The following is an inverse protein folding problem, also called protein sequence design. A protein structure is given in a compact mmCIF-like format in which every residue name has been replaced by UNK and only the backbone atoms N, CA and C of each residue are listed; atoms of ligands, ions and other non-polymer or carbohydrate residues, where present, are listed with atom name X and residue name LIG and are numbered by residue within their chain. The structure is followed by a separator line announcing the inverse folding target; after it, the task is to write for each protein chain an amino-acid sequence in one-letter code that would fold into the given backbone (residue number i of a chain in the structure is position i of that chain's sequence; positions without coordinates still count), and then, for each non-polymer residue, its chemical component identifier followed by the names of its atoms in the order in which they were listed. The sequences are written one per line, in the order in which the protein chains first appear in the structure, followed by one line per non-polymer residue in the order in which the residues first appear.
data_IF_091034834430
#
_entry.id   IF_091034834430
#
_cell.length_a   1.000
_cell.length_b   1.000
_cell.length_c   1.000
_cell.angle_alpha   90.00
_cell.angle_beta   90.00
_cell.angle_gamma   90.00
#
_symmetry.space_group_name_H-M   'P 1'
#
loop_
_entity.id
_entity.type
_entity.pdbx_description
1 polymer ?
#
# COMPACT_ATOMS: atom_id res chain seq x y z
N UNK A 1 -14.52 10.85 -0.84
CA UNK A 1 -14.29 10.57 0.31
C UNK A 1 -13.24 10.68 0.75
N UNK A 2 -12.71 11.69 1.61
CA UNK A 2 -11.17 12.26 1.95
C UNK A 2 -10.59 11.08 2.72
N UNK A 3 -9.37 10.87 2.28
CA UNK A 3 -8.83 9.92 2.78
C UNK A 3 -7.75 9.82 4.19
N UNK A 4 -7.63 11.44 4.81
CA UNK A 4 -7.54 11.46 5.80
C UNK A 4 -8.50 10.49 6.86
N UNK A 5 -10.12 10.61 6.18
CA UNK A 5 -11.06 9.74 7.59
C UNK A 5 -10.73 8.70 7.56
N UNK A 6 -10.38 7.90 6.02
CA UNK A 6 -10.18 6.47 6.43
C UNK A 6 -8.28 6.37 7.21
N UNK A 7 -7.33 6.98 6.87
CA UNK A 7 -6.20 6.90 7.80
C UNK A 7 -6.82 6.98 9.29
N UNK A 8 -7.50 8.44 9.66
CA UNK A 8 -7.50 8.58 11.64
C UNK A 8 -8.54 7.34 11.90
N UNK A 9 -9.40 7.23 11.38
CA UNK A 9 -10.41 6.10 11.51
C UNK A 9 -9.35 4.71 11.82
N UNK A 10 -8.60 4.02 10.93
CA UNK A 10 -7.84 3.10 11.28
C UNK A 10 -6.33 3.34 12.25
N UNK A 11 -6.31 4.64 12.69
CA UNK A 11 -5.31 4.58 13.73
C UNK A 11 -6.14 5.15 14.94
N UNK A 12 -7.17 5.28 15.07
CA UNK A 12 -7.98 5.28 16.17
C UNK A 12 -8.07 3.50 16.69
N UNK A 13 -8.25 2.73 15.59
CA UNK A 13 -8.62 1.09 16.42
C UNK A 13 -6.77 1.02 16.88
N UNK A 14 -5.85 1.22 15.65
CA UNK A 14 -4.55 0.63 15.81
C UNK A 14 -3.94 1.74 17.44
N UNK A 15 -3.86 2.57 17.44
CA UNK A 15 -3.23 3.29 18.60
C UNK A 15 -3.78 2.54 19.65
N UNK A 16 -4.91 2.39 20.18
CA UNK A 16 -5.66 1.35 21.24
C UNK A 16 -5.12 -0.41 21.55
N UNK A 17 -4.97 -0.49 20.04
CA UNK A 17 -4.47 -1.87 20.02
C UNK A 17 -3.58 -2.05 19.97
N UNK A 18 -2.02 -1.45 20.15
CA UNK A 18 -0.95 -1.55 20.06
C UNK A 18 -0.46 -1.41 21.53
N UNK A 19 -1.70 0.03 22.53
CA UNK A 19 -1.24 -0.47 23.59
C UNK A 19 -1.48 -1.44 24.51
N UNK A 20 -3.06 -1.60 24.55
CA UNK A 20 -3.21 -2.97 25.13
C UNK A 20 -2.50 -4.16 24.86
N UNK A 21 -2.04 -4.38 23.68
CA UNK A 21 -0.97 -5.44 23.55
C UNK A 21 -0.13 -5.48 23.93
N UNK A 22 0.59 -3.65 24.35
CA UNK A 22 1.52 -3.39 25.50
C UNK A 22 1.55 -4.32 26.67
N UNK A 23 0.60 -3.62 27.63
CA UNK A 23 0.08 -3.90 28.27
C UNK A 23 -0.33 -5.45 28.83
N UNK A 24 -0.96 -6.39 27.99
CA UNK A 24 -1.15 -7.46 27.72
C UNK A 24 -0.51 -7.81 28.33
N UNK A 25 0.83 -7.94 27.30
CA UNK A 25 2.00 -8.68 26.97
C UNK A 25 3.05 -8.16 28.75
N UNK A 26 2.84 -7.18 29.50
CA UNK A 26 3.63 -6.77 30.22
C UNK A 26 2.95 -7.68 31.77
N UNK A 27 1.91 -7.91 31.62
CA UNK A 27 1.06 -8.56 32.37
C UNK A 27 0.86 -9.93 32.18
N UNK A 28 1.81 -10.57 31.04
CA UNK A 28 2.24 -11.75 30.85
C UNK A 28 0.64 -12.83 30.55
N UNK A 29 -0.34 -11.76 29.88
CA UNK A 29 -1.84 -12.58 29.62
C UNK A 29 -1.25 -13.43 28.35
N UNK A 30 -2.42 -14.69 28.30
CA UNK A 30 -2.62 -15.34 27.19
C UNK A 30 -3.28 -14.58 26.23
N UNK A 31 -3.77 -13.99 26.29
CA UNK A 31 -4.45 -12.87 24.99
C UNK A 31 -3.25 -12.09 24.12
N UNK A 32 -2.25 -11.70 25.07
CA UNK A 32 -1.51 -10.66 24.40
C UNK A 32 -0.92 -11.08 22.74
N UNK A 33 -1.04 -12.80 22.53
CA UNK A 33 -0.45 -13.20 21.31
C UNK A 33 -1.71 -12.97 20.44
N UNK A 34 -2.61 -13.45 20.19
CA UNK A 34 -3.86 -12.86 19.74
C UNK A 34 -3.89 -11.51 19.23
N UNK A 35 -3.90 -10.56 20.40
CA UNK A 35 -4.44 -9.22 20.14
C UNK A 35 -3.15 -8.34 19.81
N UNK A 36 -1.95 -9.06 19.57
CA UNK A 36 -0.78 -8.66 19.15
C UNK A 36 -0.81 -8.90 17.54
N UNK A 37 -1.02 -10.00 17.24
CA UNK A 37 -0.92 -10.38 15.74
C UNK A 37 -2.41 -9.09 15.19
N UNK A 38 -3.18 -8.96 15.86
CA UNK A 38 -4.34 -8.35 15.72
C UNK A 38 -3.67 -6.62 14.95
N UNK A 39 -2.70 -6.23 16.23
CA UNK A 39 -2.58 -5.11 16.16
C UNK A 39 -1.65 -5.01 15.33
N UNK A 40 -0.47 -6.02 14.88
CA UNK A 40 0.29 -5.67 13.94
C UNK A 40 -0.28 -5.83 12.49
N UNK A 41 -1.52 -6.35 12.66
CA UNK A 41 -1.73 -6.59 11.10
C UNK A 41 -2.47 -5.26 10.72
N UNK A 42 -3.18 -4.27 11.51
CA UNK A 42 -3.59 -3.17 11.80
C UNK A 42 -2.28 -2.16 11.54
N UNK A 43 -1.32 -2.31 12.16
CA UNK A 43 -0.10 -1.09 11.92
C UNK A 43 0.24 -1.64 10.39
N UNK A 44 0.55 -2.98 10.22
CA UNK A 44 1.08 -2.99 8.71
C UNK A 44 -0.14 -2.35 7.86
N UNK A 45 -1.58 -2.17 7.95
CA UNK A 45 -2.36 -1.95 7.10
C UNK A 45 -2.17 -0.51 6.68
N UNK A 46 -2.25 -0.18 8.29
CA UNK A 46 -2.31 1.77 8.04
C UNK A 46 -1.38 2.11 7.18
N UNK A 47 -0.15 2.09 7.56
CA UNK A 47 0.96 2.36 7.05
C UNK A 47 1.33 2.21 5.40
N UNK A 48 0.53 1.11 4.96
CA UNK A 48 0.70 0.76 3.80
C UNK A 48 0.11 1.54 2.78
N UNK A 49 -1.39 1.55 3.66
CA UNK A 49 -2.51 2.64 3.39
C UNK A 49 -1.40 4.39 2.83
N UNK A 50 -0.79 4.72 3.42
CA UNK A 50 -0.28 5.64 3.39
C UNK A 50 0.72 5.64 2.03
N UNK A 51 1.31 4.43 2.20
CA UNK A 51 2.33 4.50 0.84
C UNK A 51 1.21 3.87 -0.22
N UNK A 52 0.24 3.40 -0.99
CA UNK A 52 -0.35 3.14 -1.69
C UNK A 52 -0.69 4.93 -2.17
N UNK A 53 -1.21 5.47 -1.16
CA UNK A 53 -2.09 6.58 -1.16
C UNK A 53 -1.25 7.45 -1.58
N UNK A 54 0.07 7.93 -1.74
CA UNK A 54 1.29 8.51 -2.14
C UNK A 54 1.66 8.14 -3.43
N UNK A 55 1.75 6.89 -3.89
CA UNK A 55 1.71 6.38 -4.89
C UNK A 55 0.74 6.32 -6.48
N UNK A 56 -0.37 6.26 -5.91
CA UNK A 56 -1.97 7.03 -6.40
C UNK A 56 -1.80 8.62 -6.56
N UNK A 57 -1.31 8.96 -5.76
CA UNK A 57 -1.19 10.95 -6.08
C UNK A 57 -0.49 11.12 -7.01
N UNK A 58 0.76 10.59 -6.79
CA UNK A 58 1.34 10.88 -8.02
C UNK A 58 1.62 10.49 -9.48
N UNK A 59 0.91 8.92 -9.23
CA UNK A 59 0.44 8.61 -11.07
C UNK A 59 -0.90 9.46 -11.41
N UNK A 60 -1.69 9.58 -10.27
CA UNK A 60 -2.81 10.36 -10.96
C UNK A 60 -2.86 12.11 -11.71
N UNK A 61 -1.90 12.82 -10.58
CA UNK A 61 -1.04 14.09 -11.08
C UNK A 61 -0.67 13.96 -12.51
N UNK A 62 0.78 12.79 -12.58
CA UNK A 62 1.21 12.65 -14.03
C UNK A 62 0.10 12.50 -14.70
N UNK A 63 -0.77 11.31 -15.03
CA UNK A 63 -1.88 11.41 -16.13
C UNK A 63 -2.72 13.08 -16.24
N UNK A 64 -3.01 13.45 -15.30
CA UNK A 64 -3.58 14.75 -15.48
C UNK A 64 -2.34 15.99 -16.13
N UNK A 65 -1.38 15.82 -15.88
CA UNK A 65 -0.92 16.50 -16.58
C UNK A 65 -0.57 16.76 -18.06
N UNK A 66 -0.55 14.95 -18.22
CA UNK A 66 -0.57 14.65 -19.82
C UNK A 66 -2.06 14.83 -20.42
N UNK A 67 -3.09 14.80 -19.88
CA UNK A 67 -4.51 14.41 -20.59
C UNK A 67 -4.74 16.13 -20.42
N UNK A 68 -4.78 17.06 -19.47
CA UNK A 68 -5.77 18.20 -18.90
C UNK A 68 -4.79 19.32 -18.52
N UNK A 69 -3.60 19.17 -19.19
CA UNK A 69 -2.79 20.55 -19.44
C UNK A 69 -2.09 21.09 -18.04
N UNK A 70 -3.02 20.40 -16.88
CA UNK A 70 -2.23 20.45 -15.30
C UNK A 70 -0.75 21.08 -15.51
N UNK A 71 -0.51 22.30 -14.74
CA UNK A 71 0.66 22.83 -14.85
C UNK A 71 1.81 21.47 -14.19
N UNK A 72 2.99 21.98 -14.54
CA UNK A 72 4.03 21.17 -13.75
C UNK A 72 4.58 21.16 -12.12
N UNK A 73 4.16 22.36 -11.88
CA UNK A 73 3.76 22.92 -10.72
C UNK A 73 3.52 21.92 -9.30
N UNK A 74 2.59 21.06 -9.91
CA UNK A 74 1.71 20.10 -9.29
C UNK A 74 2.60 18.76 -9.18
N UNK A 75 3.51 18.27 -9.83
CA UNK A 75 4.18 17.54 -9.63
C UNK A 75 5.34 17.54 -9.14
N UNK A 76 6.20 19.01 -9.04
CA UNK A 76 6.96 19.53 -8.83
C UNK A 76 6.77 19.31 -8.00
N UNK A 77 5.79 20.24 -6.82
CA UNK A 77 5.47 19.88 -5.52
C UNK A 77 5.06 18.55 -4.97
N UNK A 78 4.67 17.96 -5.70
CA UNK A 78 4.27 15.95 -5.80
C UNK A 78 5.84 15.40 -5.14
N UNK A 79 6.89 15.69 -6.03
CA UNK A 79 8.21 15.49 -5.79
C UNK A 79 9.13 15.96 -4.72
N UNK A 80 8.51 17.18 -4.57
CA UNK A 80 9.33 17.64 -3.09
C UNK A 80 8.93 17.22 -1.81
N UNK A 81 7.38 16.88 -1.92
CA UNK A 81 6.69 16.38 -0.84
C UNK A 81 7.49 14.68 -0.93
N UNK A 82 7.34 14.22 -1.90
CA UNK A 82 8.01 12.95 -1.47
C UNK A 82 9.44 12.44 -1.44
N UNK A 83 10.26 13.34 -1.85
CA UNK A 83 11.65 13.22 -1.55
C UNK A 83 11.94 14.17 -0.39
N UNK A 84 11.38 15.23 0.26
CA UNK A 84 11.44 16.08 1.96
C UNK A 84 10.72 15.64 2.78
N UNK A 85 9.68 15.35 2.70
CA UNK A 85 8.66 14.18 3.27
C UNK A 85 9.07 13.32 4.08
N UNK A 86 9.03 13.31 5.53
CA UNK A 86 9.66 12.00 6.12
C UNK A 86 8.42 10.20 6.34
N UNK A 87 6.98 11.08 5.57
CA UNK A 87 5.91 10.28 5.69
C UNK A 87 6.23 8.95 4.95
N UNK A 88 7.30 8.99 3.96
CA UNK A 88 7.63 7.02 3.46
C UNK A 88 8.41 6.55 4.30
N UNK A 89 9.63 6.95 4.85
CA UNK A 89 10.41 6.34 5.79
C UNK A 89 9.68 6.41 6.84
N UNK A 90 8.83 6.79 7.04
CA UNK A 90 8.13 6.88 8.58
C UNK A 90 7.14 5.87 8.77
N UNK A 91 6.71 5.18 7.66
CA UNK A 91 5.56 4.60 7.07
C UNK A 91 6.55 2.99 7.31
N UNK A 92 7.25 3.08 6.58
CA UNK A 92 8.67 1.64 6.35
C UNK A 92 8.97 1.30 7.81
N UNK A 93 9.56 2.58 8.66
CA UNK A 93 9.96 2.26 10.28
C UNK A 93 8.67 1.47 10.86
N UNK A 94 7.68 2.50 11.45
CA UNK A 94 6.33 1.69 11.75
C UNK A 94 6.00 0.28 11.80
N UNK A 95 6.12 -0.20 10.32
CA UNK A 95 5.55 -1.35 9.62
C UNK A 95 6.60 -2.59 10.06
N UNK A 96 7.90 -1.92 9.44
CA UNK A 96 9.23 -2.73 9.84
C UNK A 96 9.23 -3.16 11.57
N UNK A 97 9.42 -1.90 12.10
CA UNK A 97 9.33 -2.08 13.99
C UNK A 97 8.25 -3.26 14.36
N UNK A 98 7.05 -3.33 13.93
CA UNK A 98 6.35 -3.82 14.60
C UNK A 98 6.18 -5.60 14.25
N UNK A 99 7.19 -5.81 12.99
CA UNK A 99 6.97 -7.06 12.39
C UNK A 99 8.51 -7.55 13.06
N UNK A 100 9.97 -6.73 13.60
CA UNK A 100 10.55 -6.95 14.28
C UNK A 100 10.23 -7.37 15.42
N UNK A 101 9.18 -6.33 16.25
CA UNK A 101 8.82 -7.18 17.59
C UNK A 101 7.97 -7.80 17.64
N UNK A 102 6.94 -8.82 16.64
CA UNK A 102 6.48 -10.19 16.30
C UNK A 102 7.42 -11.37 16.20
N UNK A 103 8.49 -10.86 15.24
CA UNK A 103 9.46 -12.16 15.34
C UNK A 103 10.39 -12.01 16.26
N UNK A 104 10.64 -11.18 17.18
CA UNK A 104 11.18 -11.57 18.41
C UNK A 104 10.32 -12.08 19.44
N UNK A 105 9.30 -11.69 19.42
CA UNK A 105 8.10 -12.61 20.74
C UNK A 105 8.47 -13.55 19.92
N UNK A 106 8.60 -14.24 18.97
CA UNK A 106 8.54 -15.68 18.58
C UNK A 106 9.45 -16.33 18.77
N UNK A 107 10.51 -15.38 18.72
CA UNK A 107 11.97 -16.80 19.05
C UNK A 107 12.53 -16.34 19.97
N UNK A 108 11.86 -15.42 21.29
CA UNK A 108 11.90 -15.85 22.60
C UNK A 108 11.29 -16.90 23.55
N UNK A 109 10.51 -17.71 22.56
CA UNK A 109 9.93 -18.85 23.19
C UNK A 109 11.06 -20.23 22.08
N UNK A 110 11.29 -19.88 21.33
CA UNK A 110 12.00 -21.04 20.34
C UNK A 110 13.60 -20.89 20.35
N UNK A 111 13.93 -19.78 20.39
CA UNK A 111 15.42 -19.63 20.69
C UNK A 111 16.23 -19.19 21.67
N UNK A 112 15.66 -18.99 23.16
CA UNK A 112 16.20 -19.02 23.70
C UNK A 112 16.79 -17.60 24.03
N UNK A 113 16.41 -16.64 23.18
CA UNK A 113 15.88 -15.14 23.46
C UNK A 113 15.70 -14.72 24.69
N UNK A 114 16.31 -13.56 25.59
CA UNK A 114 16.36 -13.00 26.58
C UNK A 114 14.37 -12.47 26.44
N UNK A 115 13.27 -13.01 27.55
CA UNK A 115 11.95 -11.70 27.24
C UNK A 115 12.41 -10.34 27.21
N UNK A 116 13.30 -9.88 28.35
CA UNK A 116 13.71 -8.52 27.88
C UNK A 116 13.83 -7.73 26.86
N UNK A 117 14.48 -8.58 25.97
CA UNK A 117 14.65 -8.00 24.52
C UNK A 117 13.35 -7.89 23.82
N UNK A 118 12.25 -8.96 23.82
CA UNK A 118 11.14 -8.80 23.07
C UNK A 118 10.07 -7.87 23.87
N UNK A 119 10.27 -7.42 25.32
CA UNK A 119 9.92 -6.17 25.29
C UNK A 119 10.21 -5.25 25.37
N UNK A 120 11.43 -4.78 25.17
CA UNK A 120 12.28 -3.71 24.66
C UNK A 120 11.77 -3.42 23.16
N UNK A 121 11.69 -4.27 22.31
CA UNK A 121 11.23 -3.95 21.18
C UNK A 121 9.89 -3.82 20.76
N UNK A 122 8.77 -4.53 21.82
CA UNK A 122 8.05 -4.27 21.62
C UNK A 122 7.24 -2.72 21.96
N UNK A 123 8.75 -1.92 23.15
CA UNK A 123 8.05 -0.85 23.86
C UNK A 123 8.92 0.41 22.63
N UNK A 124 9.58 -0.63 21.69
CA UNK A 124 10.53 0.52 20.60
C UNK A 124 9.57 0.71 19.63
N UNK A 125 8.63 -0.86 19.17
CA UNK A 125 7.94 -0.42 18.22
C UNK A 125 6.41 0.31 18.47
N UNK A 126 5.68 0.37 19.84
CA UNK A 126 5.23 1.32 19.89
C UNK A 126 5.26 2.60 19.84
N UNK A 127 6.51 3.00 20.30
CA UNK A 127 6.82 4.16 20.18
C UNK A 127 6.95 4.92 18.59
N UNK A 128 7.58 3.53 18.33
CA UNK A 128 8.53 4.13 16.48
C UNK A 128 6.69 4.50 15.78
N UNK A 129 5.87 3.46 16.25
CA UNK A 129 4.31 3.70 15.50
C UNK A 129 3.55 4.98 15.55
N UNK A 130 3.90 5.57 16.98
CA UNK A 130 2.99 6.50 17.55
C UNK A 130 3.54 7.75 16.75
N UNK A 131 5.04 7.77 16.87
CA UNK A 131 6.09 9.12 15.78
C UNK A 131 5.46 8.71 14.34
N UNK A 132 5.80 7.09 14.01
CA UNK A 132 5.34 7.24 12.62
C UNK A 132 3.39 7.81 12.14
N UNK A 133 3.07 7.14 12.76
CA UNK A 133 1.46 8.06 12.61
C UNK A 133 1.22 9.44 12.89
N UNK A 134 2.10 10.21 13.06
CA UNK A 134 1.98 11.58 13.37
C UNK A 134 2.52 12.16 12.81
N UNK A 135 3.54 11.55 11.87
CA UNK A 135 4.13 12.52 10.81
C UNK A 135 3.69 11.97 9.72
N UNK A 136 2.78 10.35 9.25
CA UNK A 136 2.19 10.25 8.34
C UNK A 136 0.73 11.01 8.24
N UNK A 137 0.14 11.23 9.17
CA UNK A 137 -1.17 12.40 9.56
C UNK A 137 -0.83 13.43 8.76
N UNK A 138 0.54 14.28 8.96
CA UNK A 138 0.47 15.52 8.89
C UNK A 138 0.73 15.67 7.67
N UNK A 139 1.35 14.25 6.72
CA UNK A 139 1.97 13.78 5.52
C UNK A 139 0.47 14.24 4.99
N UNK A 140 -0.07 13.52 5.06
CA UNK A 140 -1.79 13.51 4.59
C UNK A 140 -2.59 14.39 4.27
N UNK A 141 -2.38 15.33 5.50
CA UNK A 141 -2.99 16.61 5.48
C UNK A 141 -2.62 17.33 4.04
N UNK A 142 -1.49 17.61 4.26
CA UNK A 142 -0.24 18.06 2.92
C UNK A 142 -0.81 17.54 1.56
N UNK A 143 -0.89 16.21 1.46
CA UNK A 143 -1.14 15.89 0.11
C UNK A 143 -2.44 16.13 -0.21
N UNK A 144 -3.71 15.93 0.71
CA UNK A 144 -4.95 16.60 0.53
C UNK A 144 -4.90 17.87 -0.14
N UNK A 145 -4.22 18.72 0.13
CA UNK A 145 -4.44 20.24 0.03
C UNK A 145 -4.00 20.26 -1.13
N UNK A 146 -2.99 19.17 -1.76
CA UNK A 146 -2.16 19.21 -3.20
C UNK A 146 -3.22 18.60 -3.87
N UNK A 147 -4.11 17.82 -3.54
CA UNK A 147 -4.78 17.11 -4.40
C UNK A 147 -6.11 17.96 -4.71
N UNK A 148 -6.21 18.35 -3.15
CA UNK A 148 -7.68 19.44 -3.46
C UNK A 148 -7.37 21.03 -4.08
N UNK A 149 -6.32 21.33 -4.46
CA UNK A 149 -5.96 22.37 -5.42
C UNK A 149 -5.93 21.47 -6.87
N UNK A 150 -5.53 20.48 -6.92
CA UNK A 150 -5.00 20.30 -8.19
C UNK A 150 -6.41 19.88 -8.91
N UNK A 151 -7.61 19.30 -8.17
CA UNK A 151 -8.73 18.97 -8.69
C UNK A 151 -9.32 20.63 -8.98
N UNK A 152 -9.41 21.62 -8.11
CA UNK A 152 -10.16 22.77 -8.02
C UNK A 152 -9.84 23.46 -9.28
N UNK A 153 -8.09 22.84 -9.88
CA UNK A 153 -7.43 23.39 -11.19
C UNK A 153 -7.99 22.63 -12.30
N UNK A 154 -8.25 21.60 -12.23
CA UNK A 154 -8.84 20.51 -13.23
C UNK A 154 -10.20 21.29 -13.59
N UNK A 155 -11.09 21.21 -12.66
CA UNK A 155 -12.17 21.45 -12.55
C UNK A 155 -12.06 23.15 -13.51
N UNK A 156 -11.48 24.07 -13.39
CA UNK A 156 -11.46 25.39 -14.23
C UNK A 156 -11.07 24.88 -15.34
N UNK A 157 -10.01 24.06 -15.81
CA UNK A 157 -9.90 23.89 -16.95
C UNK A 157 -10.78 23.12 -18.15
N UNK A 158 -11.75 22.71 -17.38
CA UNK A 158 -12.24 21.89 -18.09
C UNK A 158 -14.11 22.97 -18.21
N UNK A 159 -13.85 23.77 -17.40
CA UNK A 159 -15.19 24.76 -17.29
C UNK A 159 -14.93 25.88 -18.40
N UNK A 160 -13.34 25.47 -18.68
CA UNK A 160 -12.92 26.63 -19.85
C UNK A 160 -12.88 26.22 -21.28
N UNK A 161 -12.93 25.14 -21.36
CA UNK A 161 -12.66 24.38 -22.59
C UNK A 161 -14.51 23.78 -23.16
N UNK A 162 -15.22 23.65 -22.18
CA UNK A 162 -16.56 23.73 -22.35
C UNK A 162 -17.14 25.63 -23.31
N UNK A 163 -16.65 26.30 -22.13
CA UNK A 163 -17.22 27.30 -22.94
C UNK A 163 -16.50 28.51 -24.03
N UNK A 164 -15.52 27.93 -24.13
CA UNK A 164 -14.91 27.48 -25.53
C UNK A 164 -15.53 26.65 -26.86
N UNK A 165 -16.25 25.67 -26.27
CA UNK A 165 -17.00 24.60 -27.16
C UNK A 165 -16.27 23.39 -27.23
N UNK A 166 -14.91 23.33 -26.95
CA UNK A 166 -13.98 22.05 -26.96
C UNK A 166 -14.82 20.86 -27.37
N UNK A 167 -14.77 19.91 -27.96
CA UNK A 167 -15.05 18.69 -27.69
C UNK A 167 -14.38 18.28 -26.61
N UNK A 168 -15.02 17.14 -25.94
CA UNK A 168 -14.35 16.62 -24.87
C UNK A 168 -13.52 15.82 -25.26
N UNK A 169 -12.06 15.26 -24.60
CA UNK A 169 -11.15 14.62 -25.51
C UNK A 169 -11.34 13.37 -25.56
N UNK A 170 -11.66 12.89 -26.47
CA UNK A 170 -11.67 11.47 -26.96
C UNK A 170 -11.10 10.29 -25.99
N UNK A 171 -11.82 9.32 -25.58
CA UNK A 171 -11.20 8.34 -24.84
C UNK A 171 -9.77 7.59 -25.08
N UNK A 172 -8.90 7.55 -24.18
CA UNK A 172 -7.84 7.15 -24.57
C UNK A 172 -7.83 5.86 -25.19
N UNK A 173 -7.04 5.30 -26.25
CA UNK A 173 -7.33 4.34 -26.85
C UNK A 173 -6.87 2.96 -26.36
N UNK A 174 -7.80 1.82 -26.09
CA UNK A 174 -7.55 0.65 -25.63
C UNK A 174 -5.83 0.21 -25.52
N UNK A 175 -5.06 -0.03 -24.39
CA UNK A 175 -4.02 -0.66 -24.52
C UNK A 175 -4.01 -1.58 -24.94
N UNK A 176 -3.36 -2.41 -26.05
CA UNK A 176 -3.46 -3.25 -26.71
C UNK A 176 -2.63 -4.23 -25.52
N UNK A 177 -1.44 -3.43 -25.01
CA UNK A 177 -0.64 -4.31 -23.94
C UNK A 177 -1.42 -4.56 -22.67
N UNK A 178 -2.24 -3.58 -22.60
CA UNK A 178 -2.94 -4.16 -21.24
C UNK A 178 -3.29 -5.35 -20.72
N UNK A 179 -3.83 -6.47 -21.69
CA UNK A 179 -4.05 -8.00 -21.20
C UNK A 179 -2.73 -8.61 -21.02
N UNK A 180 -1.43 -8.33 -21.67
CA UNK A 180 0.27 -9.19 -21.29
C UNK A 180 0.43 -8.54 -19.33
N UNK A 181 0.30 -7.25 -19.17
CA UNK A 181 0.41 -6.95 -18.21
C UNK A 181 -0.60 -7.81 -16.69
N UNK A 182 -1.63 -7.97 -16.99
CA UNK A 182 -2.61 -8.48 -16.19
C UNK A 182 -2.32 -9.87 -16.21
N UNK A 183 -2.13 -10.49 -17.15
CA UNK A 183 -1.87 -11.48 -17.26
C UNK A 183 -0.53 -11.95 -16.79
N UNK A 184 0.34 -11.64 -16.71
CA UNK A 184 1.45 -11.56 -15.60
C UNK A 184 1.24 -11.24 -14.44
N UNK A 185 0.76 -9.87 -13.83
CA UNK A 185 0.57 -10.00 -12.56
C UNK A 185 -0.45 -11.06 -12.06
N UNK A 186 -1.54 -11.83 -12.80
CA UNK A 186 -2.25 -12.84 -12.67
C UNK A 186 -1.36 -14.11 -12.04
N UNK A 187 -0.56 -14.26 -13.27
CA UNK A 187 0.55 -15.39 -12.89
C UNK A 187 1.21 -15.38 -11.85
N UNK A 188 1.66 -14.00 -11.41
CA UNK A 188 2.66 -14.34 -10.34
C UNK A 188 1.87 -14.08 -9.32
N UNK A 189 0.41 -13.60 -9.37
CA UNK A 189 -0.49 -13.56 -7.64
C UNK A 189 -1.13 -14.50 -7.03
N UNK A 190 -1.36 -15.48 -8.42
CA UNK A 190 -1.96 -16.74 -8.35
C UNK A 190 -1.31 -17.49 -7.09
N UNK A 191 0.73 -17.65 -6.95
CA UNK A 191 0.88 -17.98 -6.48
C UNK A 191 1.19 -17.67 -4.69
N UNK A 192 0.67 -16.56 -4.61
CA UNK A 192 0.62 -15.36 -3.02
C UNK A 192 0.00 -16.58 -1.98
N UNK A 193 -1.74 -16.85 -2.19
CA UNK A 193 -1.99 -17.40 -1.60
C UNK A 193 -1.61 -19.34 -1.28
N UNK A 194 -1.01 -19.59 -2.27
CA UNK A 194 -0.27 -20.65 -1.83
C UNK A 194 0.54 -21.06 -0.79
N UNK A 195 1.31 -19.86 -1.59
CA UNK A 195 3.20 -19.57 0.13
C UNK A 195 1.94 -19.25 0.91
N UNK A 196 1.47 -18.37 0.66
CA UNK A 196 0.61 -18.40 2.74
C UNK A 196 0.07 -19.38 3.13
N UNK A 197 -0.73 -20.19 2.58
CA UNK A 197 -1.35 -21.53 2.77
C UNK A 197 0.23 -22.39 3.33
N UNK A 198 1.23 -22.83 2.76
CA UNK A 198 1.91 -23.86 2.81
C UNK A 198 3.11 -23.44 4.02
N UNK A 199 3.55 -21.84 4.03
CA UNK A 199 4.49 -21.57 4.86
C UNK A 199 3.96 -21.27 6.01
N UNK A 200 2.69 -20.19 6.46
CA UNK A 200 2.20 -20.21 7.61
C UNK A 200 1.59 -20.92 8.31
N UNK A 201 -0.05 -21.26 7.40
CA UNK A 201 -0.87 -21.99 7.73
C UNK A 201 -0.61 -23.66 8.24
N UNK A 202 0.23 -24.09 7.23
CA UNK A 202 0.59 -25.39 7.53
C UNK A 202 2.34 -25.75 8.04
N UNK A 203 2.73 -24.38 8.42
CA UNK A 203 3.93 -24.15 8.72
C UNK A 203 5.26 -25.50 7.84
N UNK A 204 5.06 -24.98 6.51
CA UNK A 204 5.67 -25.70 5.90
C UNK A 204 5.43 -27.26 5.35
N UNK A 205 3.93 -28.32 6.12
CA UNK A 205 3.93 -29.07 5.51
C UNK A 205 2.97 -28.81 4.45
N UNK A 206 3.85 -28.91 3.18
CA UNK A 206 3.07 -29.15 1.39
C UNK A 206 2.38 -30.03 1.30
N UNK A 207 2.33 -31.43 2.02
CA UNK A 207 1.38 -32.53 1.62
C UNK A 207 0.08 -31.92 1.77
N UNK A 208 -0.21 -30.43 2.56
CA UNK A 208 -1.93 -30.22 2.73
C UNK A 208 -1.79 -29.05 1.98
N UNK A 209 -1.18 -28.90 1.17
CA UNK A 209 -1.16 -27.45 -0.02
C UNK A 209 -1.84 -28.33 -1.27
N UNK A 210 -3.33 -28.25 -2.12
CA UNK A 210 -2.97 -28.53 -2.66
C UNK A 210 -2.47 -27.23 -3.90
N UNK A 211 -2.26 -27.61 -4.98
CA UNK A 211 -1.51 -27.01 -6.01
C UNK A 211 -2.07 -26.42 -7.12
N UNK A 212 -3.15 -27.51 -7.27
CA UNK A 212 -4.37 -27.60 -8.93
C UNK A 212 -4.78 -26.08 -9.30
N UNK A 213 -5.28 -25.32 -7.93
CA UNK A 213 -6.24 -24.05 -8.37
C UNK A 213 -5.22 -22.37 -8.75
N UNK A 214 -4.37 -22.90 -8.02
CA UNK A 214 -3.01 -22.34 -8.10
C UNK A 214 -2.50 -21.97 -9.38
N UNK A 215 -2.11 -23.73 -9.96
CA UNK A 215 -1.50 -23.75 -11.20
C UNK A 215 -2.05 -23.17 -12.44
N UNK A 216 -3.74 -23.79 -11.96
CA UNK A 216 -4.52 -23.30 -13.57
C UNK A 216 -4.82 -21.65 -13.44
N UNK A 217 -4.48 -21.12 -12.60
CA UNK A 217 -4.81 -19.73 -12.19
C UNK A 217 -3.42 -18.76 -13.11
N UNK A 218 -2.59 -19.54 -13.16
CA UNK A 218 -1.03 -18.80 -13.18
C UNK A 218 -0.68 -19.35 -14.51
N UNK A 219 -1.68 -20.33 -15.22
CA UNK A 219 -0.96 -20.79 -16.47
C UNK A 219 -2.38 -20.26 -16.87
N UNK A 220 -3.36 -20.02 -16.91
CA UNK A 220 -4.49 -18.48 -17.20
C UNK A 220 -3.81 -17.11 -17.90
N UNK A 221 -3.15 -16.85 -16.28
CA UNK A 221 -2.07 -15.67 -16.45
C UNK A 221 -1.43 -15.42 -17.32
N UNK A 222 -0.65 -16.62 -17.94
CA UNK A 222 0.52 -16.72 -19.03
C UNK A 222 0.21 -16.51 -20.36
N UNK A 223 -1.31 -17.46 -20.55
CA UNK A 223 -1.90 -17.52 -21.46
C UNK A 223 -2.22 -15.97 -22.08
N UNK A 224 -2.50 -14.89 -21.30
CA UNK A 224 -3.31 -13.61 -21.24
C UNK A 224 -1.95 -12.67 -21.68
N UNK A 225 -0.56 -13.30 -21.34
CA UNK A 225 0.57 -11.91 -21.38
C UNK A 225 1.06 -12.68 -22.47
N UNK A 226 0.75 -14.06 -23.35
CA UNK A 226 1.32 -14.74 -24.22
C UNK A 226 0.38 -14.38 -25.51
N UNK A 227 -1.21 -13.96 -25.24
CA UNK A 227 -1.84 -13.29 -26.39
C UNK A 227 -1.54 -11.50 -26.04
N UNK A 228 -1.40 -10.82 -24.95
CA UNK A 228 -1.28 -9.36 -25.41
C UNK A 228 -0.11 -9.03 -25.82
N UNK A 229 1.12 -9.92 -25.54
CA UNK A 229 2.55 -9.69 -26.34
C UNK A 229 2.80 -10.49 -27.49
N UNK A 230 1.45 -10.65 -28.11
CA UNK A 230 1.22 -10.40 -29.58
C UNK A 230 0.83 -9.48 -30.29
N UNK A 231 0.43 -8.53 -29.62
CA UNK A 231 -0.32 -7.15 -29.98
C UNK A 231 0.42 -6.25 -30.70
N UNK A 232 0.04 -5.56 -31.91
CA UNK A 232 0.54 -4.81 -32.85
C UNK A 232 1.48 -3.46 -31.59
N UNK A 233 2.00 -3.13 -31.62
CA UNK A 233 2.76 -1.93 -31.26
C UNK A 233 1.58 -0.47 -31.65
N UNK A 234 1.16 0.15 -31.15
CA UNK A 234 0.28 1.45 -31.94
C UNK A 234 1.36 2.71 -32.67
N UNK A 235 1.01 2.10 -33.96
CA UNK A 235 1.50 3.31 -34.57
C UNK A 235 2.34 4.55 -34.35
N UNK A 236 3.32 5.03 -33.96
CA UNK A 236 3.47 6.16 -33.80
C UNK A 236 3.21 7.30 -34.41
N UNK A 237 3.05 6.88 -35.32
CA UNK A 237 2.38 8.24 -36.42
C UNK A 237 1.01 8.70 -36.57
N UNK A 238 0.25 8.24 -35.37
CA UNK A 238 -1.17 9.11 -35.54
C UNK A 238 -1.40 9.58 -34.11
N UNK A 239 -0.28 10.13 -33.39
CA UNK A 239 -0.39 10.91 -32.31
C UNK A 239 0.10 12.37 -32.92
#
# INVERSE_FOLDING_TARGET
MRMVYYYTALAAATVPALFATAILGALGSSHHLPLGLFSALLAVAIHSLVILFMLVTGRVLREAQRNKMLGPEFLEEAGRFFGERAGFPAALAGAFSIVAAGVLGYAARGFGISPMVHIGAGLAALAINLWAISVEYRALLCNQELIDRAAFELDRLDREADARGDAPPAPPPLDPRRPARLGLTLAIAAWLPYLYQALILWRGDFARASIHPWLEASILGTALFIVGRGAPAPDKRQS
#
